data_IF_613963424495
#
_entry.id   IF_613963424495
#
_cell.length_a   1.000
_cell.length_b   1.000
_cell.length_c   1.000
_cell.angle_alpha   90.00
_cell.angle_beta   90.00
_cell.angle_gamma   90.00
#
_symmetry.space_group_name_H-M   'P 1'
#
loop_
_entity.id
_entity.type
_entity.pdbx_description
1 polymer ?
#
# COMPACT_ATOMS: atom_id res chain seq x y z
N UNK A 1 5.96 6.42 -15.84
CA UNK A 1 5.13 5.11 -15.69
C UNK A 1 5.20 4.48 -16.99
N UNK A 2 4.73 5.04 -18.09
CA UNK A 2 4.00 3.99 -19.53
C UNK A 2 5.77 3.24 -19.75
N UNK A 3 7.10 3.91 -19.41
CA UNK A 3 8.17 3.00 -19.62
C UNK A 3 8.48 1.93 -18.90
N UNK A 4 7.79 1.94 -18.10
CA UNK A 4 8.27 0.55 -16.77
C UNK A 4 7.27 0.09 -16.19
N UNK A 5 6.31 0.19 -16.71
CA UNK A 5 4.57 -0.55 -16.15
C UNK A 5 3.86 -1.07 -17.47
N UNK A 6 3.80 -2.34 -17.25
CA UNK A 6 3.35 -3.40 -18.41
C UNK A 6 2.25 -3.87 -18.06
N UNK A 7 1.43 -3.55 -18.37
CA UNK A 7 -0.07 -3.78 -17.33
C UNK A 7 -0.53 -5.10 -18.09
N UNK A 8 -0.14 -5.53 -19.42
CA UNK A 8 -0.92 -6.78 -19.73
C UNK A 8 -0.04 -7.78 -19.06
N UNK A 9 1.58 -7.79 -18.46
CA UNK A 9 2.32 -8.76 -18.05
C UNK A 9 1.38 -8.89 -16.38
N UNK A 10 1.41 -7.80 -15.62
CA UNK A 10 0.61 -7.23 -14.44
C UNK A 10 -1.24 -8.62 -14.57
N UNK A 11 -1.70 -7.77 -15.48
CA UNK A 11 -2.81 -9.18 -15.23
C UNK A 11 -2.75 -10.43 -15.51
N UNK A 12 -1.68 -10.88 -16.67
CA UNK A 12 -1.48 -12.32 -16.64
C UNK A 12 -0.49 -13.02 -15.50
N UNK A 13 0.05 -11.99 -14.33
CA UNK A 13 0.55 -12.74 -13.69
C UNK A 13 -0.35 -13.55 -12.44
N UNK A 14 0.53 -14.87 -12.15
CA UNK A 14 -0.42 -15.40 -11.21
C UNK A 14 0.09 -14.99 -9.88
N UNK A 15 0.70 -14.18 -9.42
CA UNK A 15 0.36 -12.92 -8.68
C UNK A 15 -0.56 -11.71 -8.71
N UNK A 16 -1.17 -11.45 -7.89
CA UNK A 16 -2.71 -11.01 -8.12
C UNK A 16 -1.93 -9.39 -7.48
N UNK A 17 -2.38 -8.69 -8.04
CA UNK A 17 -2.12 -7.14 -7.70
C UNK A 17 -2.81 -6.24 -7.32
N UNK A 18 -3.31 -5.58 -6.33
CA UNK A 18 -3.71 -4.55 -5.87
C UNK A 18 -3.62 -3.31 -5.48
N UNK A 19 -4.43 -2.55 -4.95
CA UNK A 19 -4.07 -1.03 -4.72
C UNK A 19 -5.51 -0.09 -4.01
N UNK A 20 -4.83 0.58 -3.07
CA UNK A 20 -6.19 1.26 -2.60
C UNK A 20 -5.98 3.04 -2.92
N UNK A 21 -7.18 3.59 -3.24
CA UNK A 21 -7.15 4.95 -3.54
C UNK A 21 -8.18 5.78 -2.57
N UNK A 22 -8.31 6.93 -2.55
CA UNK A 22 -9.17 7.65 -1.71
C UNK A 22 -9.57 9.04 -2.34
N UNK A 23 -11.34 8.54 -2.49
CA UNK A 23 -12.22 9.08 -3.19
C UNK A 23 -12.02 10.67 -2.37
N UNK A 24 -11.68 11.88 -2.82
CA UNK A 24 -11.73 13.32 -2.01
C UNK A 24 -13.35 13.25 -1.75
N UNK A 25 -14.35 13.69 -2.50
CA UNK A 25 -15.72 13.70 -2.18
C UNK A 25 -16.16 12.26 -1.25
N UNK A 26 -16.32 12.14 -0.05
CA UNK A 26 -16.88 11.86 1.35
C UNK A 26 -15.23 11.19 1.52
N UNK A 27 -14.55 11.30 1.28
CA UNK A 27 -13.07 10.67 2.00
C UNK A 27 -13.49 9.55 1.90
N UNK A 28 -13.68 8.49 0.97
CA UNK A 28 -13.76 7.11 1.16
C UNK A 28 -12.93 6.50 0.45
N UNK A 29 -11.97 5.13 1.06
CA UNK A 29 -11.22 4.43 0.67
C UNK A 29 -11.87 3.91 -0.09
N UNK A 30 -11.09 3.16 -1.55
CA UNK A 30 -11.49 2.70 -2.15
C UNK A 30 -10.31 0.99 -2.67
N UNK A 31 -10.41 0.32 -2.57
CA UNK A 31 -9.89 -0.59 -2.94
C UNK A 31 -9.94 -1.80 -3.56
N UNK A 32 -9.06 -1.80 -4.95
CA UNK A 32 -9.57 -2.46 -6.23
C UNK A 32 -7.74 -3.49 -6.33
N UNK A 33 -8.47 -4.92 -6.81
CA UNK A 33 -7.59 -5.80 -7.82
C UNK A 33 -7.58 -4.69 -9.02
N UNK A 34 -6.61 -5.57 -9.65
CA UNK A 34 -6.43 -5.04 -10.82
C UNK A 34 -7.21 -5.71 -11.75
N UNK A 35 -8.22 -6.68 -11.11
CA UNK A 35 -9.53 -7.16 -12.44
C UNK A 35 -10.27 -6.43 -12.09
N UNK A 36 -10.59 -5.80 -10.94
CA UNK A 36 -11.67 -3.99 -10.84
C UNK A 36 -11.06 -2.73 -11.85
N UNK A 37 -9.55 -2.82 -12.01
CA UNK A 37 -9.54 -1.60 -12.78
C UNK A 37 -9.53 -2.31 -14.49
N UNK A 38 -10.21 -0.74 -15.15
CA UNK A 38 -10.45 -1.08 -16.51
C UNK A 38 -9.25 -1.79 -17.30
N UNK A 39 -9.08 -1.92 -18.20
CA UNK A 39 -8.06 -2.55 -19.21
C UNK A 39 -7.74 -0.81 -19.75
N UNK A 40 -5.82 -0.55 -20.08
CA UNK A 40 -5.82 0.75 -20.27
C UNK A 40 -5.83 1.91 -19.42
N UNK A 41 -6.36 1.78 -17.73
CA UNK A 41 -6.19 2.49 -16.86
C UNK A 41 -5.13 2.15 -15.87
N UNK A 42 -4.46 1.29 -15.59
CA UNK A 42 -3.69 1.29 -14.46
C UNK A 42 -2.87 2.19 -14.18
N UNK A 43 -1.97 2.97 -14.77
CA UNK A 43 -1.06 3.85 -14.87
C UNK A 43 -2.02 5.24 -14.19
N UNK A 44 -3.44 4.99 -14.28
CA UNK A 44 -4.04 6.26 -13.58
C UNK A 44 -4.43 6.18 -12.63
N UNK A 45 -4.69 5.01 -11.95
CA UNK A 45 -4.68 4.42 -10.94
C UNK A 45 -3.65 4.52 -9.44
N UNK A 46 -2.26 3.89 -10.48
CA UNK A 46 -1.12 4.15 -9.87
C UNK A 46 -0.96 5.38 -9.34
N UNK A 47 -1.12 6.09 -10.06
CA UNK A 47 -0.97 7.54 -9.69
C UNK A 47 -1.69 8.24 -8.88
N UNK A 48 -2.60 8.00 -8.99
CA UNK A 48 -4.13 8.10 -7.84
C UNK A 48 -3.59 7.73 -6.45
N UNK A 49 -3.38 6.16 -6.64
CA UNK A 49 -2.77 5.83 -5.34
C UNK A 49 -1.65 6.53 -4.80
N UNK A 50 -0.43 7.00 -5.62
CA UNK A 50 0.70 8.22 -4.60
C UNK A 50 0.31 9.61 -4.84
N UNK A 51 -0.73 9.88 -5.30
CA UNK A 51 -1.18 11.32 -5.13
C UNK A 51 -1.54 11.83 -3.62
N UNK A 52 -0.47 12.63 -3.60
CA UNK A 52 -0.42 13.64 -1.96
C UNK A 52 -0.95 14.98 -2.50
N UNK A 53 -1.75 15.62 -1.58
CA UNK A 53 -2.29 17.31 -2.03
C UNK A 53 -1.42 18.32 -1.68
N UNK A 54 -0.38 18.28 -0.92
CA UNK A 54 0.55 18.62 -0.23
C UNK A 54 1.66 19.07 -1.70
N UNK A 55 1.89 18.12 -2.62
CA UNK A 55 2.01 18.21 -4.19
C UNK A 55 1.13 19.11 -5.02
N UNK A 56 0.08 19.33 -4.50
CA UNK A 56 -0.84 19.74 -5.72
C UNK A 56 -1.44 18.49 -6.34
N UNK A 57 -0.83 17.29 -7.13
CA UNK A 57 -0.95 16.40 -7.39
C UNK A 57 -2.35 15.43 -7.04
N UNK A 58 -3.44 15.93 -7.54
CA UNK A 58 -4.98 15.42 -7.60
C UNK A 58 -4.57 14.72 -9.22
N UNK A 59 -5.46 13.37 -9.17
CA UNK A 59 -5.78 12.71 -10.38
C UNK A 59 -7.19 12.50 -10.03
N UNK A 60 -7.54 12.95 -11.39
CA UNK A 60 -9.00 12.96 -12.41
C UNK A 60 -8.83 11.41 -12.75
N UNK A 61 -9.70 10.67 -12.60
CA UNK A 61 -10.23 9.38 -13.20
C UNK A 61 -11.77 9.72 -13.17
N UNK A 62 -12.53 9.39 -14.43
CA UNK A 62 -14.55 9.58 -14.31
C UNK A 62 -14.79 10.91 -13.77
N UNK A 63 -14.31 11.90 -13.72
CA UNK A 63 -14.90 12.77 -13.32
C UNK A 63 -14.60 13.54 -11.52
N UNK A 64 -14.00 12.37 -11.30
CA UNK A 64 -13.72 12.25 -9.60
C UNK A 64 -11.98 12.48 -9.27
N UNK A 65 -12.12 13.39 -8.60
CA UNK A 65 -10.42 13.47 -7.69
C UNK A 65 -10.28 12.51 -6.51
N UNK A 66 -9.05 11.77 -6.98
CA UNK A 66 -8.78 11.03 -5.98
C UNK A 66 -7.09 11.14 -5.15
N UNK A 67 -6.86 10.87 -3.68
CA UNK A 67 -5.55 11.28 -3.49
C UNK A 67 -5.24 9.45 -2.89
N UNK A 68 -3.68 9.83 -2.49
CA UNK A 68 -3.23 8.25 -2.00
C UNK A 68 -3.90 7.68 -0.81
N UNK A 69 -4.34 6.46 -1.16
CA UNK A 69 -4.70 5.45 -0.57
C UNK A 69 -4.94 5.82 1.41
N UNK A 70 -3.54 6.06 1.48
CA UNK A 70 -2.72 6.02 2.86
C UNK A 70 -3.49 6.99 3.75
N UNK A 71 -4.19 7.89 3.07
CA UNK A 71 -5.13 9.33 4.14
C UNK A 71 -6.29 7.98 4.33
N UNK A 72 -6.79 6.84 4.52
CA UNK A 72 -7.62 6.02 4.70
C UNK A 72 -7.75 4.94 5.11
N UNK A 73 -6.62 4.56 4.68
CA UNK A 73 -6.05 2.87 4.68
C UNK A 73 -4.93 2.89 4.61
N UNK A 74 -4.24 2.21 5.46
CA UNK A 74 -2.31 2.77 5.32
C UNK A 74 -2.44 1.08 4.35
N UNK A 75 -2.64 0.04 5.19
CA UNK A 75 -2.28 -0.89 4.58
C UNK A 75 -4.11 -1.68 4.05
N UNK A 76 -3.97 -2.30 3.16
CA UNK A 76 -5.13 -2.88 2.71
C UNK A 76 -5.54 -4.46 3.32
N UNK A 77 -5.52 -4.42 4.22
CA UNK A 77 -5.57 -5.54 4.88
C UNK A 77 -6.58 -6.82 4.18
N UNK A 78 -7.60 -5.91 4.06
CA UNK A 78 -9.19 -6.28 4.03
C UNK A 78 -9.14 -6.73 2.49
N UNK A 79 -8.54 -5.93 1.53
CA UNK A 79 -8.63 -6.48 0.01
C UNK A 79 -7.86 -7.86 -0.06
N UNK A 80 -6.69 -8.00 0.69
CA UNK A 80 -6.49 -9.47 0.14
C UNK A 80 -6.83 -10.61 1.47
N UNK A 81 -7.61 -10.50 2.19
CA UNK A 81 -8.91 -11.18 2.97
C UNK A 81 -9.70 -11.14 1.76
N UNK A 82 -10.22 -10.44 1.29
CA UNK A 82 -11.30 -10.71 0.45
C UNK A 82 -11.05 -11.22 -0.83
N UNK A 83 -10.02 -11.34 -1.29
CA UNK A 83 -9.00 -12.24 -1.85
C UNK A 83 -8.78 -13.65 -1.45
N UNK A 84 -9.09 -13.79 -0.01
CA UNK A 84 -8.90 -15.25 0.37
C UNK A 84 -7.77 -15.25 0.96
N UNK A 85 -6.79 -14.62 1.26
CA UNK A 85 -5.80 -14.62 2.10
C UNK A 85 -5.50 -14.67 3.32
N UNK A 86 -5.44 -16.14 3.70
CA UNK A 86 -5.64 -16.60 4.98
C UNK A 86 -4.23 -15.75 5.87
N UNK A 87 -3.05 -15.97 5.49
CA UNK A 87 -1.76 -15.57 6.11
C UNK A 87 -1.41 -13.98 5.37
N UNK A 88 -1.02 -13.17 5.90
CA UNK A 88 -0.81 -11.61 5.08
C UNK A 88 0.37 -11.43 6.06
N UNK A 89 1.05 -10.35 5.72
CA UNK A 89 2.42 -9.63 5.67
C UNK A 89 2.46 -8.29 5.84
N UNK A 90 1.96 -7.61 6.46
CA UNK A 90 1.86 -6.08 6.05
C UNK A 90 3.08 -5.22 6.60
N UNK A 91 3.71 -4.54 5.81
CA UNK A 91 4.78 -3.75 6.17
C UNK A 91 4.01 -2.62 6.15
N UNK A 92 4.45 -1.74 7.16
CA UNK A 92 4.22 -0.16 7.44
C UNK A 92 5.75 0.86 7.75
N UNK A 93 5.78 2.18 7.17
CA UNK A 93 6.81 3.01 7.25
C UNK A 93 6.89 3.83 8.65
N UNK A 94 5.55 3.69 9.01
CA UNK A 94 5.40 4.15 10.19
C UNK A 94 4.15 4.10 10.91
N UNK A 95 3.94 4.33 12.33
CA UNK A 95 3.15 3.77 13.31
C UNK A 95 2.38 4.30 13.57
N UNK A 96 2.31 5.71 12.79
CA UNK A 96 0.61 6.04 12.27
C UNK A 96 -0.02 5.87 11.25
N UNK A 97 -1.53 6.12 10.73
CA UNK A 97 -2.68 6.23 10.20
C UNK A 97 -3.67 5.11 10.27
N UNK A 98 -4.90 5.29 9.45
CA UNK A 98 -5.90 4.54 9.97
C UNK A 98 -5.68 2.75 9.51
N UNK A 99 -5.36 1.60 10.05
CA UNK A 99 -5.23 -0.05 9.72
C UNK A 99 -6.96 -0.32 9.59
N UNK A 100 -7.44 -0.49 8.56
CA UNK A 100 -8.62 -1.56 8.76
C UNK A 100 -8.30 -2.91 9.10
N UNK A 101 -8.93 -3.83 10.38
CA UNK A 101 -8.60 -4.69 10.62
C UNK A 101 -9.57 -5.79 10.32
N UNK A 102 -8.62 -7.31 9.59
CA UNK A 102 -9.44 -8.37 8.78
C UNK A 102 -10.52 -8.70 9.90
N UNK A 103 -11.74 -9.06 8.74
CA UNK A 103 -12.97 -9.38 9.58
C UNK A 103 -13.50 -10.92 9.97
N UNK A 104 -12.42 -11.60 9.08
CA UNK A 104 -12.06 -13.10 9.55
C UNK A 104 -11.02 -13.52 10.63
N UNK A 105 -11.81 -14.11 11.81
CA UNK A 105 -10.90 -14.33 12.90
C UNK A 105 -9.34 -15.04 12.52
N UNK A 106 -9.99 -15.95 11.47
CA UNK A 106 -8.99 -17.27 10.92
C UNK A 106 -7.62 -16.51 9.80
N UNK A 107 -7.77 -15.22 9.64
CA UNK A 107 -6.77 -14.35 9.32
C UNK A 107 -5.79 -13.92 10.02
N UNK A 108 -4.81 -14.29 10.07
CA UNK A 108 -3.06 -14.22 10.49
C UNK A 108 -2.65 -13.01 9.99
N UNK A 109 -2.26 -12.22 10.57
CA UNK A 109 -1.67 -10.32 10.04
C UNK A 109 -0.48 -10.74 10.74
N UNK A 110 0.89 -10.85 9.77
CA UNK A 110 2.22 -10.25 10.43
C UNK A 110 2.76 -9.05 10.42
N UNK A 111 2.48 -8.42 11.23
CA UNK A 111 2.69 -7.03 10.63
C UNK A 111 4.38 -6.40 11.41
N UNK A 112 5.16 -6.16 9.93
CA UNK A 112 6.41 -5.99 10.48
C UNK A 112 6.13 -3.96 9.97
N UNK A 113 6.81 -2.98 11.84
CA UNK A 113 6.30 -2.28 11.85
C UNK A 113 7.99 -1.47 12.23
N UNK A 114 8.55 -0.33 12.08
CA UNK A 114 9.92 0.09 12.45
C UNK A 114 9.63 -0.21 13.68
N UNK A 115 10.90 -0.54 14.56
CA UNK A 115 10.74 0.13 15.94
C UNK A 115 11.70 1.13 16.35
N UNK A 116 11.73 1.93 15.50
CA UNK A 116 12.30 3.25 16.00
C UNK A 116 11.88 4.37 15.03
N UNK A 117 11.69 5.61 15.62
CA UNK A 117 11.18 6.42 14.47
C UNK A 117 12.23 6.56 13.04
N UNK A 118 11.59 6.74 12.08
CA UNK A 118 12.18 6.65 10.48
C UNK A 118 12.63 8.34 10.61
N UNK A 119 12.22 9.53 10.96
CA UNK A 119 12.53 10.67 10.39
C UNK A 119 10.96 11.14 9.67
N UNK A 120 11.44 12.04 9.10
CA UNK A 120 10.70 12.89 7.68
C UNK A 120 10.25 11.92 6.48
N UNK A 121 9.02 11.65 6.16
CA UNK A 121 8.69 10.48 4.91
C UNK A 121 8.76 11.93 3.66
N UNK A 122 9.23 12.92 4.32
CA UNK A 122 9.33 13.95 2.38
C UNK A 122 10.34 14.41 2.41
N UNK A 123 11.47 14.37 3.38
CA UNK A 123 12.83 14.73 3.70
C UNK A 123 13.43 13.81 4.24
N UNK A 124 14.59 13.43 3.49
CA UNK A 124 15.87 12.22 4.05
C UNK A 124 17.18 12.95 2.98
N UNK A 125 18.22 12.41 3.72
CA UNK A 125 19.24 12.43 3.35
C UNK A 125 19.33 10.84 3.48
N UNK A 126 21.02 10.61 2.49
CA UNK A 126 21.31 9.60 2.08
C UNK A 126 21.87 8.93 3.51
N UNK A 127 22.60 8.81 4.76
CA UNK A 127 22.79 8.73 6.16
C UNK A 127 21.24 7.81 6.47
N UNK A 128 20.25 8.97 6.70
CA UNK A 128 19.31 8.77 6.92
C UNK A 128 18.30 7.09 6.67
N UNK A 129 18.63 7.39 4.99
CA UNK A 129 18.23 6.09 4.38
C UNK A 129 18.57 4.88 4.30
N UNK A 130 20.36 5.11 4.61
CA UNK A 130 21.07 3.51 5.03
C UNK A 130 20.67 3.22 6.06
N UNK A 131 20.30 3.77 7.18
CA UNK A 131 20.05 3.46 8.48
C UNK A 131 18.75 2.94 8.54
N UNK A 132 17.26 3.89 7.80
CA UNK A 132 16.20 3.43 7.56
C UNK A 132 15.76 1.75 7.25
N UNK A 133 16.84 1.60 6.16
CA UNK A 133 17.25 0.37 5.39
C UNK A 133 17.92 -0.78 6.37
N UNK A 134 18.75 -0.63 6.63
CA UNK A 134 19.20 -1.29 8.37
C UNK A 134 18.14 -1.48 9.07
N UNK A 135 17.40 -0.62 9.49
CA UNK A 135 16.51 -0.91 10.71
C UNK A 135 15.91 -1.69 10.09
N UNK A 136 14.72 -1.74 9.26
CA UNK A 136 13.76 -2.38 8.37
C UNK A 136 14.19 -3.81 7.95
N UNK A 137 15.51 -3.81 7.63
CA UNK A 137 15.87 -5.50 7.21
C UNK A 137 16.07 -6.44 9.11
N UNK A 138 15.94 -5.64 10.28
CA UNK A 138 16.49 -6.35 11.29
C UNK A 138 14.73 -6.36 11.80
N UNK A 139 14.27 -5.38 11.97
CA UNK A 139 12.69 -5.63 12.15
C UNK A 139 11.44 -6.88 11.01
N UNK A 140 11.99 -6.81 10.07
CA UNK A 140 11.61 -7.80 9.39
C UNK A 140 12.09 -9.16 9.65
N UNK A 141 13.57 -9.31 10.21
CA UNK A 141 14.42 -10.71 10.45
C UNK A 141 13.87 -10.80 11.66
N UNK A 142 13.31 -9.99 12.74
CA UNK A 142 12.48 -10.83 14.15
C UNK A 142 11.35 -11.15 13.70
N UNK A 143 10.89 -10.69 12.72
CA UNK A 143 9.54 -11.18 12.61
C UNK A 143 9.30 -12.65 11.91
N UNK A 144 10.72 -12.48 10.84
CA UNK A 144 10.56 -13.67 9.89
C UNK A 144 10.48 -14.90 11.42
N UNK A 145 11.33 -15.10 12.55
CA UNK A 145 11.70 -15.79 13.38
C UNK A 145 10.45 -16.27 14.05
N UNK A 146 9.49 -15.30 14.05
CA UNK A 146 7.96 -14.97 14.69
C UNK A 146 6.79 -15.97 14.18
N UNK A 147 7.28 -15.95 12.48
CA UNK A 147 6.37 -16.68 11.34
C UNK A 147 6.65 -18.05 11.24
N UNK A 148 7.99 -18.15 11.96
CA UNK A 148 8.34 -19.98 11.78
C UNK A 148 8.12 -20.72 12.85
N UNK A 149 7.90 -19.88 14.16
CA UNK A 149 7.60 -20.69 15.35
C UNK A 149 6.18 -20.40 15.31
#
# INVERSE_FOLDING_TARGET
>A
LNKYVDEEKIRNNKIKFGLVITKLKGMKSLEYTIDDIPKGKLIDYLIASASLPIFKIEKNIDEHIYLDGAFRNVLPLTLLENMGCKNIIGVRLKKFGIIRKTKNKDTKVFLIEPSKNTGSTLFFNQETVEDNIKLGYNDAKKMIDKIKN
#
